data_IF_782882529993
#
_entry.id   IF_782882529993
#
_cell.length_a   1.000
_cell.length_b   1.000
_cell.length_c   1.000
_cell.angle_alpha   90.00
_cell.angle_beta   90.00
_cell.angle_gamma   90.00
#
_symmetry.space_group_name_H-M   'P 1'
#
loop_
_entity.id
_entity.type
_entity.pdbx_description
1 polymer ?
#
# COMPACT_ATOMS: atom_id res chain seq x y z
N UNK A 1 29.96 36.94 16.72
CA UNK A 1 29.31 35.68 15.64
C UNK A 1 29.58 34.57 14.95
N UNK A 2 29.44 32.72 15.20
CA UNK A 2 29.64 32.23 14.01
C UNK A 2 30.53 33.08 12.83
N UNK A 3 31.35 32.03 12.31
CA UNK A 3 31.92 32.77 10.85
C UNK A 3 31.01 31.75 9.67
N UNK A 4 31.04 32.23 8.59
CA UNK A 4 30.56 31.69 7.83
C UNK A 4 30.44 29.94 7.61
N UNK A 5 31.99 29.55 7.63
CA UNK A 5 32.82 28.39 8.01
C UNK A 5 32.19 27.74 8.59
N UNK A 6 31.81 27.99 9.98
CA UNK A 6 31.60 27.13 11.10
C UNK A 6 30.19 26.75 10.86
N UNK A 7 29.32 28.13 10.39
CA UNK A 7 28.00 27.74 10.08
C UNK A 7 27.72 26.90 9.01
N UNK A 8 28.69 26.64 7.65
CA UNK A 8 28.67 25.79 6.95
C UNK A 8 28.85 24.17 7.58
N UNK A 9 29.88 23.66 8.47
CA UNK A 9 30.47 22.85 8.82
C UNK A 9 29.77 22.05 9.92
N UNK A 10 28.48 23.07 10.47
CA UNK A 10 27.20 22.53 10.99
C UNK A 10 26.16 22.49 10.68
N UNK A 11 26.33 22.26 9.26
CA UNK A 11 24.86 21.85 8.23
C UNK A 11 24.89 20.26 8.16
N UNK A 12 23.87 19.80 8.15
CA UNK A 12 24.36 18.15 7.27
C UNK A 12 24.62 17.88 6.48
N UNK A 13 25.13 16.82 5.88
CA UNK A 13 26.01 16.36 4.92
C UNK A 13 25.61 16.28 3.65
N UNK A 14 23.92 15.99 3.10
CA UNK A 14 23.16 16.47 2.33
C UNK A 14 23.14 17.82 1.75
N UNK A 15 22.89 18.45 2.91
CA UNK A 15 22.63 19.78 2.52
C UNK A 15 23.81 20.52 2.17
N UNK A 16 25.06 19.54 2.82
CA UNK A 16 26.74 20.57 2.32
C UNK A 16 26.84 19.93 0.99
N UNK A 17 26.44 19.15 0.72
CA UNK A 17 26.44 18.35 -0.87
C UNK A 17 25.88 18.83 -1.82
N UNK A 18 24.39 19.38 -1.59
CA UNK A 18 23.50 19.56 -2.58
C UNK A 18 24.10 21.59 -2.70
N UNK A 19 24.64 21.96 -1.61
CA UNK A 19 25.04 23.35 -1.65
C UNK A 19 26.06 23.37 -2.78
N UNK A 20 27.20 22.44 -2.50
CA UNK A 20 28.69 22.22 -3.52
C UNK A 20 28.01 21.87 -4.68
N UNK A 21 27.10 20.87 -5.12
CA UNK A 21 26.76 20.92 -6.77
C UNK A 21 26.02 22.68 -7.34
N UNK A 22 25.36 23.24 -6.67
CA UNK A 22 24.29 24.19 -7.16
C UNK A 22 25.27 25.55 -7.17
N UNK A 23 26.51 25.66 -6.35
CA UNK A 23 27.80 26.50 -6.16
C UNK A 23 28.77 26.10 -7.60
N UNK A 24 28.92 24.54 -8.01
CA UNK A 24 29.27 23.97 -9.05
C UNK A 24 28.46 24.46 -10.34
N UNK A 25 27.68 24.23 -10.71
CA UNK A 25 26.61 24.62 -11.50
C UNK A 25 26.33 26.27 -11.88
N UNK A 26 26.88 26.73 -10.78
CA UNK A 26 26.52 28.15 -11.09
C UNK A 26 27.61 28.91 -11.53
N UNK A 27 29.11 28.36 -11.28
CA UNK A 27 30.20 28.66 -12.25
C UNK A 27 30.31 28.22 -13.46
N UNK A 28 29.72 27.39 -14.40
CA UNK A 28 30.35 27.17 -15.32
C UNK A 28 31.27 26.72 -15.82
N UNK A 29 31.78 25.63 -15.35
CA UNK A 29 32.78 24.48 -16.56
C UNK A 29 34.20 25.20 -15.86
N UNK A 30 34.48 26.07 -15.82
CA UNK A 30 35.78 26.83 -15.51
C UNK A 30 36.27 26.61 -13.94
N UNK A 31 37.53 25.12 -13.80
CA UNK A 31 38.10 24.82 -12.58
C UNK A 31 38.68 25.23 -12.07
N UNK A 32 39.49 26.92 -12.53
CA UNK A 32 40.75 27.34 -12.49
C UNK A 32 40.71 28.70 -11.91
N UNK A 33 40.07 29.35 -11.57
CA UNK A 33 39.40 30.51 -11.16
C UNK A 33 38.60 31.01 -10.62
N UNK A 34 37.97 30.20 -9.25
CA UNK A 34 36.90 30.99 -8.74
C UNK A 34 37.35 32.28 -7.92
N UNK A 35 36.16 33.47 -8.11
CA UNK A 35 36.44 34.40 -7.53
C UNK A 35 36.15 34.52 -5.88
N UNK A 36 36.78 34.74 -5.70
CA UNK A 36 35.96 34.97 -3.80
C UNK A 36 34.41 35.41 -3.73
N UNK A 37 33.95 34.13 -3.16
CA UNK A 37 32.57 33.93 -2.87
C UNK A 37 32.13 35.21 -2.22
N UNK A 38 31.61 36.11 -2.33
CA UNK A 38 31.04 37.06 -1.43
C UNK A 38 29.96 36.71 -0.45
N UNK A 39 29.93 36.78 0.29
CA UNK A 39 28.88 36.23 1.52
C UNK A 39 27.01 36.74 0.92
N UNK A 40 27.31 37.51 0.09
CA UNK A 40 26.03 37.55 -0.67
C UNK A 40 26.10 36.53 -1.76
N UNK A 41 26.67 36.25 -2.38
CA UNK A 41 26.48 35.13 -3.17
C UNK A 41 26.25 33.80 -2.61
N UNK A 42 27.38 33.82 -1.63
CA UNK A 42 26.80 32.44 -0.78
C UNK A 42 25.21 32.07 0.04
N UNK A 43 24.66 33.35 0.02
CA UNK A 43 23.71 33.78 0.93
C UNK A 43 22.43 33.60 -0.33
N UNK A 44 22.46 33.96 -1.48
CA UNK A 44 21.90 33.63 -2.32
C UNK A 44 21.38 32.01 -2.65
N UNK A 45 22.71 31.26 -2.91
CA UNK A 45 23.33 29.65 -3.21
C UNK A 45 22.36 29.04 -2.18
N UNK A 46 22.93 29.33 -0.85
CA UNK A 46 22.06 28.90 0.66
C UNK A 46 20.14 29.07 0.66
N UNK A 47 19.89 30.23 -0.20
CA UNK A 47 18.58 30.45 0.05
C UNK A 47 18.11 29.60 -1.28
N UNK A 48 18.74 29.67 -2.52
CA UNK A 48 18.01 28.71 -3.79
C UNK A 48 18.45 27.18 -3.42
N UNK A 49 19.82 26.57 -2.85
CA UNK A 49 19.74 25.24 -2.17
C UNK A 49 18.86 24.98 -1.39
N UNK A 50 18.01 25.43 -0.72
CA UNK A 50 17.05 25.23 0.68
C UNK A 50 15.70 25.61 0.56
N UNK A 51 15.56 26.63 -0.44
CA UNK A 51 14.10 26.38 -1.34
C UNK A 51 14.08 25.19 -2.45
N UNK A 52 15.26 24.68 -2.97
CA UNK A 52 15.03 23.39 -3.83
C UNK A 52 15.16 22.52 -3.16
N UNK A 53 15.32 22.33 -2.24
CA UNK A 53 14.98 21.45 -0.95
C UNK A 53 13.79 21.56 -0.25
N UNK A 54 13.52 22.88 -0.10
CA UNK A 54 11.74 22.67 0.29
C UNK A 54 10.44 22.82 -0.45
N UNK A 55 10.99 23.31 -1.86
CA UNK A 55 10.06 23.58 -2.88
C UNK A 55 10.61 22.36 -4.31
N UNK A 56 10.19 21.00 -3.68
CA UNK A 56 9.83 19.92 -4.42
C UNK A 56 8.54 20.44 -4.63
N UNK A 57 7.85 20.58 -5.62
CA UNK A 57 6.35 20.80 -5.58
C UNK A 57 6.19 19.24 -5.83
N UNK A 58 5.59 19.22 -4.42
CA UNK A 58 5.01 17.91 -4.44
C UNK A 58 3.72 17.58 -5.26
N UNK A 59 3.90 16.47 -6.09
CA UNK A 59 2.70 16.16 -6.72
C UNK A 59 1.58 15.99 -6.20
N UNK A 60 0.72 16.47 -6.80
CA UNK A 60 -0.70 16.28 -6.54
C UNK A 60 -1.06 15.00 -6.95
N UNK A 61 -1.42 13.94 -5.66
CA UNK A 61 -1.93 12.44 -5.92
C UNK A 61 -3.82 12.48 -5.49
N UNK A 62 -4.55 11.83 -6.15
CA UNK A 62 -5.83 12.26 -6.31
C UNK A 62 -5.97 10.83 -6.44
N UNK A 63 -7.51 9.93 -5.82
CA UNK A 63 -7.74 8.80 -5.51
C UNK A 63 -9.10 8.66 -7.10
N UNK A 64 -8.20 7.78 -8.07
CA UNK A 64 -8.85 7.87 -9.49
C UNK A 64 -10.65 6.95 -9.10
N UNK A 65 -10.33 6.20 -8.55
CA UNK A 65 -10.72 4.97 -8.34
C UNK A 65 -11.59 4.47 -6.79
N UNK A 66 -12.20 3.56 -6.51
CA UNK A 66 -12.68 2.92 -5.32
C UNK A 66 -13.04 1.90 -5.41
N UNK A 67 -12.72 0.93 -4.97
CA UNK A 67 -13.49 -1.07 -4.80
C UNK A 67 -13.86 -1.16 -3.51
N UNK A 68 -15.02 -1.68 -3.46
CA UNK A 68 -14.87 -2.19 -1.36
C UNK A 68 -15.83 -3.63 -1.70
N UNK A 69 -15.63 -4.82 -0.72
CA UNK A 69 -16.05 -5.62 -0.69
C UNK A 69 -16.22 -6.05 0.86
N UNK A 70 -17.46 -5.68 2.04
CA UNK A 70 -17.69 -5.60 2.88
C UNK A 70 -18.45 -6.41 4.02
N UNK A 71 -18.76 -6.62 5.07
CA UNK A 71 -20.06 -7.05 5.66
C UNK A 71 -21.50 -6.28 5.09
N UNK A 72 -21.22 -5.04 4.34
CA UNK A 72 -22.66 -4.77 3.96
C UNK A 72 -22.73 -4.51 2.90
N UNK A 73 -21.56 -4.47 1.62
CA UNK A 73 -22.15 -4.93 0.45
C UNK A 73 -20.64 -5.13 -0.05
N UNK A 74 -20.87 -5.92 -1.44
CA UNK A 74 -19.82 -6.88 -2.40
C UNK A 74 -18.80 -5.94 -3.27
N UNK A 75 -19.41 -4.40 -3.09
CA UNK A 75 -19.61 -3.16 -3.82
C UNK A 75 -19.17 -2.25 -3.30
N UNK A 76 -18.20 -0.79 -4.11
CA UNK A 76 -18.13 0.43 -3.18
C UNK A 76 -19.83 0.93 -3.38
N UNK A 77 -20.49 0.87 -4.20
CA UNK A 77 -21.92 1.46 -4.57
C UNK A 77 -22.61 0.42 -3.17
N UNK A 78 -23.14 -0.60 -3.14
CA UNK A 78 -23.82 -1.24 -2.07
C UNK A 78 -23.12 -0.97 -0.96
N UNK A 79 -21.84 -1.11 -0.67
CA UNK A 79 -21.01 -0.37 1.06
C UNK A 79 -21.63 0.86 1.19
N UNK A 80 -21.25 1.70 0.17
CA UNK A 80 -22.10 3.36 0.37
C UNK A 80 -23.28 3.36 0.93
N UNK A 81 -23.98 2.34 -0.37
CA UNK A 81 -25.79 2.93 0.19
C UNK A 81 -26.32 2.53 1.57
N UNK A 82 -25.39 1.25 2.16
CA UNK A 82 -25.85 0.65 3.24
C UNK A 82 -25.19 1.45 4.33
N UNK A 83 -24.29 2.15 4.50
CA UNK A 83 -23.20 3.18 5.33
C UNK A 83 -24.78 4.02 5.28
N UNK A 84 -25.20 4.45 4.35
CA UNK A 84 -25.78 5.70 4.30
C UNK A 84 -27.48 5.68 4.74
N UNK A 85 -27.86 4.49 4.79
CA UNK A 85 -28.82 4.18 5.58
C UNK A 85 -28.71 3.30 6.57
N UNK A 86 -27.72 3.85 7.27
CA UNK A 86 -27.27 3.28 8.70
C UNK A 86 -27.42 1.74 9.10
N UNK A 87 -27.14 1.01 8.24
CA UNK A 87 -27.07 -0.55 8.29
C UNK A 87 -25.95 -0.80 8.54
N UNK A 88 -25.87 -1.92 10.19
CA UNK A 88 -24.47 -2.61 10.58
C UNK A 88 -24.51 -3.75 10.03
N UNK A 89 -22.94 -3.93 9.09
CA UNK A 89 -22.63 -5.66 9.13
C UNK A 89 -22.47 -6.47 10.31
N UNK A 90 -22.53 -6.00 11.46
CA UNK A 90 -22.31 -6.38 12.64
C UNK A 90 -23.48 -7.53 13.31
N UNK A 91 -22.98 -9.01 12.72
CA UNK A 91 -24.66 -10.00 13.20
C UNK A 91 -23.50 -11.11 13.93
N UNK A 92 -24.74 -12.17 14.09
CA UNK A 92 -24.27 -13.63 15.22
C UNK A 92 -22.99 -14.03 14.01
N UNK A 93 -21.83 -14.72 14.37
CA UNK A 93 -21.03 -15.83 13.36
C UNK A 93 -21.93 -16.32 13.07
N UNK A 94 -21.84 -17.12 11.89
CA UNK A 94 -22.04 -18.31 11.78
C UNK A 94 -21.48 -18.84 10.68
N UNK A 95 -19.85 -18.81 10.79
CA UNK A 95 -18.69 -19.35 10.13
C UNK A 95 -18.27 -20.47 10.90
N UNK A 96 -18.85 -20.50 12.58
CA UNK A 96 -18.08 -21.62 13.51
C UNK A 96 -19.46 -21.37 14.75
N UNK A 97 -19.12 -22.26 15.34
CA UNK A 97 -20.13 -22.42 16.79
C UNK A 97 -19.79 -21.74 17.41
N UNK A 98 -20.12 -20.14 17.76
CA UNK A 98 -19.20 -18.89 18.35
C UNK A 98 -20.18 -19.15 20.03
N UNK A 99 -21.30 -19.87 20.84
CA UNK A 99 -21.61 -20.32 21.92
C UNK A 99 -20.89 -19.85 22.29
N UNK A 100 -19.91 -20.90 22.63
CA UNK A 100 -18.90 -21.27 24.23
C UNK A 100 -17.72 -19.54 23.90
N UNK A 101 -17.90 -18.66 23.18
CA UNK A 101 -17.09 -17.66 23.63
C UNK A 101 -17.78 -15.74 24.07
N UNK A 102 -17.35 -15.61 24.20
CA UNK A 102 -17.56 -14.53 25.41
C UNK A 102 -18.49 -13.26 23.91
N UNK A 103 -17.59 -13.04 23.05
CA UNK A 103 -18.41 -12.31 21.75
C UNK A 103 -18.37 -13.38 20.96
N UNK A 104 -19.89 -13.01 20.29
CA UNK A 104 -20.73 -14.20 19.57
C UNK A 104 -21.28 -12.96 18.04
N UNK A 105 -20.64 -11.88 17.57
CA UNK A 105 -20.59 -11.29 17.00
C UNK A 105 -19.82 -10.74 15.67
N UNK A 106 -19.96 -10.93 14.50
CA UNK A 106 -18.89 -10.65 13.89
C UNK A 106 -19.23 -9.52 12.77
N UNK A 107 -18.39 -9.07 11.33
CA UNK A 107 -18.46 -8.29 10.47
C UNK A 107 -18.15 -9.28 9.37
N UNK A 108 -19.39 -10.39 8.82
CA UNK A 108 -19.10 -10.89 7.85
C UNK A 108 -19.55 -10.66 6.53
N UNK A 109 -18.16 -11.06 5.41
CA UNK A 109 -18.50 -10.96 4.40
C UNK A 109 -19.82 -11.87 3.85
N UNK A 110 -20.97 -11.31 3.30
CA UNK A 110 -21.68 -12.37 3.11
C UNK A 110 -21.94 -12.49 1.48
N UNK A 111 -22.53 -13.39 0.72
CA UNK A 111 -22.86 -13.81 -0.28
C UNK A 111 -21.56 -13.53 -1.60
N UNK A 112 -20.04 -13.35 -0.73
CA UNK A 112 -19.32 -13.17 -1.73
C UNK A 112 -18.73 -14.14 -2.23
N UNK A 113 -18.64 -13.86 -3.54
CA UNK A 113 -18.17 -14.83 -4.81
C UNK A 113 -17.24 -14.69 -5.31
N UNK A 114 -15.50 -15.03 -5.09
CA UNK A 114 -14.55 -14.38 -6.03
C UNK A 114 -13.96 -14.87 -7.16
N UNK A 115 -15.45 -15.65 -7.82
CA UNK A 115 -15.43 -16.73 -9.39
C UNK A 115 -15.58 -15.62 -10.05
N UNK A 116 -16.10 -14.33 -9.32
CA UNK A 116 -16.95 -13.43 -10.69
C UNK A 116 -15.66 -12.30 -11.02
N UNK A 117 -14.72 -12.41 -10.60
CA UNK A 117 -13.25 -12.02 -10.98
C UNK A 117 -12.46 -12.90 -10.85
N UNK A 118 -11.74 -13.69 -10.45
CA UNK A 118 -11.06 -14.53 -10.21
C UNK A 118 -11.32 -16.34 -10.68
N UNK A 119 -10.00 -16.60 -11.44
CA UNK A 119 -10.58 -17.98 -11.99
C UNK A 119 -10.55 -19.05 -10.58
N UNK A 120 -11.61 -19.66 -10.94
CA UNK A 120 -11.67 -20.81 -9.71
C UNK A 120 -10.92 -21.80 -9.63
N UNK A 121 -9.58 -22.37 -10.20
CA UNK A 121 -7.96 -22.73 -9.55
C UNK A 121 -7.74 -21.81 -9.10
N UNK A 122 -7.09 -20.47 -9.45
CA UNK A 122 -6.72 -19.37 -8.55
C UNK A 122 -7.43 -19.34 -7.61
N UNK A 123 -8.69 -19.07 -7.21
CA UNK A 123 -9.26 -18.65 -5.79
C UNK A 123 -9.30 -19.72 -4.66
N UNK A 124 -9.30 -20.80 -5.45
CA UNK A 124 -8.76 -21.91 -4.24
C UNK A 124 -7.63 -21.94 -3.55
N UNK A 125 -6.56 -21.36 -4.48
CA UNK A 125 -5.31 -21.32 -3.86
C UNK A 125 -4.81 -19.93 -3.11
N UNK A 126 -6.04 -18.79 -2.84
CA UNK A 126 -5.69 -17.84 -2.22
C UNK A 126 -6.33 -17.97 -0.72
N UNK A 127 -6.00 -17.49 0.22
CA UNK A 127 -6.30 -17.01 1.48
C UNK A 127 -7.75 -15.82 1.46
N UNK A 128 -8.40 -15.78 1.95
CA UNK A 128 -10.06 -15.38 2.15
C UNK A 128 -9.21 -13.15 1.63
N UNK A 129 -8.39 -13.12 2.33
CA UNK A 129 -8.01 -11.61 2.36
C UNK A 129 -7.69 -11.51 1.30
N UNK A 130 -6.64 -12.52 0.23
CA UNK A 130 -6.48 -12.17 -1.18
C UNK A 130 -7.35 -12.10 -1.97
N UNK A 131 -8.63 -12.86 -1.89
CA UNK A 131 -9.98 -13.33 -2.50
C UNK A 131 -10.17 -11.92 -2.18
N UNK A 132 -11.06 -11.55 -1.64
CA UNK A 132 -11.72 -10.22 -1.24
C UNK A 132 -10.45 -8.82 -1.81
N UNK A 133 -9.42 -8.76 -1.31
CA UNK A 133 -8.79 -7.59 -2.02
C UNK A 133 -8.46 -7.56 -3.72
N UNK A 134 -8.10 -8.76 -4.29
CA UNK A 134 -8.28 -8.95 -5.19
C UNK A 134 -9.66 -8.22 -6.18
N UNK A 135 -10.66 -9.08 -5.73
CA UNK A 135 -12.00 -8.64 -6.46
C UNK A 135 -12.26 -6.81 -6.01
N UNK A 136 -12.28 -6.49 -4.98
CA UNK A 136 -12.00 -5.16 -4.60
C UNK A 136 -11.03 -4.07 -5.48
N UNK A 137 -10.04 -4.72 -6.11
CA UNK A 137 -8.75 -4.20 -7.08
C UNK A 137 -9.20 -4.06 -8.41
N UNK A 138 -10.51 -5.19 -8.49
CA UNK A 138 -10.70 -4.89 -9.90
C UNK A 138 -11.75 -3.73 -10.05
N UNK A 139 -12.94 -4.02 -9.03
CA UNK A 139 -13.68 -2.47 -9.22
C UNK A 139 -13.13 -1.19 -9.05
N UNK A 140 -12.13 -1.21 -8.19
CA UNK A 140 -11.07 0.30 -8.21
C UNK A 140 -10.98 0.78 -9.75
N UNK A 141 -9.80 -0.45 -10.59
CA UNK A 141 -9.31 -0.39 -11.48
C UNK A 141 -10.45 0.04 -12.43
N UNK A 142 -11.21 -0.66 -12.45
CA UNK A 142 -12.65 -0.61 -13.89
C UNK A 142 -13.64 1.19 -13.00
N UNK A 143 -13.81 1.67 -12.36
CA UNK A 143 -14.06 2.94 -11.67
C UNK A 143 -13.13 4.08 -11.56
N UNK A 144 -12.18 4.00 -12.03
CA UNK A 144 -10.50 5.01 -12.49
C UNK A 144 -11.10 5.17 -13.65
N UNK A 145 -11.56 4.33 -14.58
CA UNK A 145 -11.41 3.93 -16.36
C UNK A 145 -10.08 3.73 -16.90
N UNK A 146 -9.09 3.41 -15.81
CA UNK A 146 -7.45 3.25 -16.49
C UNK A 146 -7.31 2.62 -17.13
N UNK A 147 -6.78 2.86 -18.39
CA UNK A 147 -6.65 1.54 -19.62
C UNK A 147 -5.21 1.06 -18.78
N UNK A 148 -5.03 -0.02 -18.76
CA UNK A 148 -3.97 -0.62 -18.35
C UNK A 148 -2.99 -1.14 -19.28
N UNK A 149 -3.17 -0.93 -20.58
CA UNK A 149 -2.32 -1.42 -21.49
C UNK A 149 -1.50 -0.19 -22.03
N UNK A 150 -2.09 1.30 -21.74
CA UNK A 150 -1.29 2.03 -21.86
C UNK A 150 -0.50 2.47 -20.69
N UNK A 151 -0.45 2.22 -19.90
CA UNK A 151 0.74 2.53 -18.77
C UNK A 151 1.78 1.64 -19.13
N UNK A 152 2.92 2.42 -18.29
CA UNK A 152 3.87 1.78 -17.98
C UNK A 152 3.95 0.67 -16.82
N UNK A 153 4.06 -0.67 -16.32
CA UNK A 153 3.59 -1.82 -15.84
C UNK A 153 5.20 -1.31 -14.30
N UNK A 154 6.10 -0.68 -14.65
CA UNK A 154 7.35 -0.33 -13.89
C UNK A 154 7.10 0.55 -13.16
N UNK A 155 5.92 1.89 -13.46
CA UNK A 155 5.04 2.82 -12.89
C UNK A 155 3.86 2.75 -12.43
N UNK A 156 3.92 1.06 -11.96
CA UNK A 156 2.29 0.87 -11.37
C UNK A 156 2.54 -0.06 -10.00
N UNK A 157 2.26 0.02 -9.02
CA UNK A 157 2.75 -0.32 -7.96
C UNK A 157 1.29 -0.82 -6.75
N UNK A 158 1.56 -1.49 -5.89
CA UNK A 158 0.96 -2.25 -5.02
C UNK A 158 1.35 -1.47 -3.70
N UNK A 159 0.90 -0.93 -2.86
CA UNK A 159 0.49 -1.29 -1.56
C UNK A 159 -0.48 -1.29 -0.51
N UNK A 160 -0.44 -3.09 0.02
CA UNK A 160 -1.67 -3.17 0.97
C UNK A 160 -1.47 -3.33 1.70
N UNK A 161 -2.73 -2.72 3.28
CA UNK A 161 -2.37 -2.95 4.79
C UNK A 161 -3.41 -4.36 4.85
N UNK A 162 -2.39 -5.15 6.04
CA UNK A 162 -3.35 -5.66 6.79
C UNK A 162 -3.12 -6.24 8.35
N UNK A 163 -3.98 -6.75 8.76
CA UNK A 163 -3.67 -7.28 10.58
C UNK A 163 -3.08 -8.61 10.58
N UNK A 164 -3.66 -9.58 9.80
CA UNK A 164 -3.09 -10.65 10.09
C UNK A 164 -2.73 -11.22 8.93
N UNK A 165 -3.06 -11.34 7.43
CA UNK A 165 -3.13 -11.66 6.06
C UNK A 165 -4.16 -13.04 6.18
N UNK A 166 -3.32 -13.80 5.81
CA UNK A 166 -3.79 -15.23 5.40
C UNK A 166 -3.95 -16.25 6.36
N UNK A 167 -3.49 -16.00 7.65
CA UNK A 167 -3.17 -16.88 8.54
C UNK A 167 -4.77 -17.94 9.12
N UNK A 168 -5.88 -17.27 8.19
CA UNK A 168 -6.64 -18.45 8.12
C UNK A 168 -6.12 -19.74 7.46
N UNK A 169 -5.49 -19.94 6.45
CA UNK A 169 -4.79 -21.05 5.99
C UNK A 169 -3.91 -21.86 6.44
N UNK A 170 -3.38 -21.12 7.59
CA UNK A 170 -2.66 -21.74 8.60
C UNK A 170 -3.42 -22.84 9.79
N UNK A 171 -4.30 -21.96 10.67
CA UNK A 171 -5.18 -22.20 11.33
C UNK A 171 -5.97 -23.71 10.43
N UNK A 172 -6.19 -23.61 9.58
CA UNK A 172 -6.90 -24.82 8.67
C UNK A 172 -5.78 -25.97 8.57
N UNK A 173 -4.90 -25.68 8.16
CA UNK A 173 -3.31 -26.53 8.37
C UNK A 173 -3.51 -27.37 9.57
N UNK A 174 -3.33 -26.91 10.74
CA UNK A 174 -2.60 -27.15 11.85
C UNK A 174 -4.14 -27.68 12.02
N UNK A 175 -5.50 -27.32 11.89
CA UNK A 175 -6.78 -27.85 12.36
C UNK A 175 -6.66 -29.55 11.72
N UNK A 176 -6.27 -29.40 10.20
CA UNK A 176 -6.56 -30.24 9.26
C UNK A 176 -5.51 -31.58 10.24
N UNK A 177 -4.36 -30.85 10.27
CA UNK A 177 -2.99 -31.91 11.00
C UNK A 177 -3.33 -32.54 11.89
N UNK A 178 -3.95 -32.04 13.38
CA UNK A 178 -4.34 -32.58 14.48
C UNK A 178 -5.59 -33.43 14.30
N UNK A 179 -6.56 -33.15 13.58
CA UNK A 179 -7.62 -34.08 13.38
C UNK A 179 -7.38 -35.33 12.92
N UNK A 180 -6.29 -35.23 11.35
CA UNK A 180 -5.73 -36.62 10.39
C UNK A 180 -4.97 -37.31 11.18
N UNK A 181 -4.55 -36.67 12.65
CA UNK A 181 -3.15 -36.99 12.89
C UNK A 181 -1.97 -37.17 12.07
N UNK A 182 -1.95 -36.36 11.28
CA UNK A 182 -0.97 -35.54 9.79
C UNK A 182 -1.17 -33.90 9.30
N UNK A 183 -0.19 -33.36 9.04
CA UNK A 183 -0.11 -32.29 8.66
C UNK A 183 -0.41 -32.69 6.97
N UNK A 184 -1.38 -31.97 6.61
CA UNK A 184 -1.99 -32.43 4.89
C UNK A 184 -2.20 -30.48 4.57
N UNK A 185 -0.52 -30.18 4.01
CA UNK A 185 -0.42 -28.46 3.47
C UNK A 185 0.22 -29.12 1.76
N UNK A 186 -0.49 -28.42 0.84
CA UNK A 186 0.63 -28.05 -0.43
C UNK A 186 1.43 -26.85 0.48
N UNK A 187 2.33 -26.85 -0.05
CA UNK A 187 3.76 -26.05 -0.17
C UNK A 187 2.75 -24.55 -0.52
N UNK A 188 1.97 -24.51 -1.39
CA UNK A 188 1.39 -23.27 -1.63
C UNK A 188 0.63 -22.61 -0.37
N UNK A 189 0.23 -23.23 0.02
CA UNK A 189 -0.97 -22.69 1.01
C UNK A 189 0.51 -22.27 2.33
N UNK A 190 1.28 -22.46 2.67
CA UNK A 190 2.39 -21.83 3.24
C UNK A 190 2.60 -20.10 3.00
N UNK A 191 2.84 -20.42 1.68
CA UNK A 191 2.87 -19.56 1.16
C UNK A 191 1.75 -18.04 0.97
N UNK A 192 0.71 -18.42 0.56
CA UNK A 192 -0.27 -18.35 0.15
C UNK A 192 -1.08 -17.44 1.87
N UNK A 193 -0.62 -18.18 2.87
CA UNK A 193 -1.00 -17.91 4.39
C UNK A 193 0.22 -16.46 4.79
N UNK A 194 0.89 -16.01 4.26
CA UNK A 194 1.58 -14.80 4.21
C UNK A 194 1.07 -13.60 4.15
N UNK A 195 0.97 -12.67 5.14
CA UNK A 195 0.45 -11.60 4.90
C UNK A 195 0.85 -10.35 3.55
N UNK A 196 1.65 -10.63 3.09
CA UNK A 196 2.13 -10.07 2.02
C UNK A 196 1.81 -10.82 0.68
N UNK A 197 1.00 -11.47 0.56
CA UNK A 197 0.13 -12.18 -0.40
C UNK A 197 -0.83 -11.31 -1.13
N UNK A 198 -2.02 -10.99 0.06
CA UNK A 198 -2.62 -9.86 -1.15
C UNK A 198 -1.89 -9.29 -2.19
N UNK A 199 -0.87 -7.91 -1.58
CA UNK A 199 -0.74 -7.56 -2.55
C UNK A 199 -0.03 -8.07 -3.52
N UNK A 200 0.89 -9.61 -3.35
CA UNK A 200 1.27 -9.90 -4.64
C UNK A 200 -0.20 -10.47 -5.64
N UNK A 201 -1.06 -10.59 -5.35
CA UNK A 201 -2.26 -11.87 -6.10
C UNK A 201 -2.64 -10.50 -6.94
N UNK A 202 -2.59 -9.04 -6.42
CA UNK A 202 -2.83 -7.76 -7.11
C UNK A 202 -2.31 -7.24 -7.73
N UNK A 203 -0.45 -6.97 -7.64
CA UNK A 203 0.34 -6.74 -8.47
C UNK A 203 0.12 -8.21 -9.72
N UNK A 204 0.23 -9.44 -9.89
CA UNK A 204 0.23 -10.45 -10.37
C UNK A 204 -0.99 -10.11 -11.32
N UNK A 205 -2.54 -9.68 -10.81
CA UNK A 205 -3.69 -9.69 -11.72
C UNK A 205 -3.39 -8.73 -12.42
N UNK A 206 -3.11 -7.36 -11.92
CA UNK A 206 -2.64 -6.28 -13.05
C UNK A 206 -1.19 -6.28 -13.99
N UNK A 207 -0.40 -6.78 -13.40
CA UNK A 207 0.57 -6.53 -13.96
C UNK A 207 1.79 -6.08 -13.83
N UNK A 208 1.18 -5.16 -12.41
CA UNK A 208 2.01 -3.95 -11.96
C UNK A 208 3.49 -4.58 -11.60
N UNK A 209 4.63 -3.62 -11.83
CA UNK A 209 6.11 -4.30 -11.77
C UNK A 209 7.04 -3.11 -11.04
N UNK A 210 6.13 -2.13 -10.58
CA UNK A 210 6.29 -0.95 -9.56
C UNK A 210 6.61 -1.54 -8.26
N UNK A 211 6.85 -0.24 -7.19
CA UNK A 211 6.60 -0.58 -6.20
C UNK A 211 5.55 -1.73 -5.25
N UNK A 212 6.12 -2.66 -4.48
CA UNK A 212 5.09 -3.54 -3.94
C UNK A 212 5.48 -3.67 -2.86
N UNK A 213 4.55 -3.19 -1.84
CA UNK A 213 4.99 -3.83 -0.27
C UNK A 213 3.59 -3.98 0.64
N UNK A 214 3.96 -4.39 1.67
CA UNK A 214 2.88 -4.79 2.84
C UNK A 214 2.95 -3.89 3.74
N UNK A 215 1.88 -3.43 4.51
CA UNK A 215 1.83 -2.44 6.05
C UNK A 215 0.95 -3.34 6.73
N UNK A 216 1.72 -4.23 7.55
CA UNK A 216 1.26 -4.60 8.73
C UNK A 216 1.14 -3.70 10.31
N UNK A 217 0.35 -2.99 10.46
CA UNK A 217 0.14 -2.47 11.67
C UNK A 217 -1.61 -2.03 12.28
N UNK A 218 -1.95 -3.55 12.12
CA UNK A 218 -3.08 -3.93 12.74
C UNK A 218 -4.61 -3.27 11.75
N UNK A 219 -5.30 -2.73 12.79
CA UNK A 219 -6.57 -2.09 11.97
C UNK A 219 -6.12 -0.38 11.40
N UNK A 220 -4.56 -0.08 11.49
CA UNK A 220 -4.25 1.10 10.86
C UNK A 220 -3.77 0.55 9.60
N UNK A 221 -3.63 -0.35 9.30
CA UNK A 221 -2.74 -0.69 7.93
C UNK A 221 -3.10 -0.18 6.49
N UNK A 222 -4.57 -0.58 6.31
CA UNK A 222 -5.07 -0.11 5.08
C UNK A 222 -5.08 1.73 4.97
N UNK A 223 -5.15 2.39 5.87
CA UNK A 223 -5.22 3.79 5.88
C UNK A 223 -3.62 4.63 5.49
N UNK A 224 -2.44 3.28 6.51
CA UNK A 224 -0.87 3.75 6.56
C UNK A 224 -0.52 3.58 5.14
N UNK A 225 -1.10 2.03 4.63
CA UNK A 225 -0.63 1.87 3.20
C UNK A 225 -1.46 2.69 2.03
N UNK A 226 -1.99 3.50 2.17
CA UNK A 226 -2.67 4.59 1.34
C UNK A 226 -1.47 5.34 1.39
N UNK A 227 -1.29 5.92 2.34
CA UNK A 227 -0.22 6.92 2.97
C UNK A 227 1.17 6.68 2.16
N UNK A 228 1.47 5.67 2.66
CA UNK A 228 2.99 5.09 2.05
C UNK A 228 2.79 5.77 0.13
N UNK A 229 1.37 4.76 -0.72
CA UNK A 229 0.81 4.37 -1.58
C UNK A 229 1.51 6.44 -2.22
N UNK A 230 1.25 7.23 -1.65
CA UNK A 230 0.62 8.05 -1.98
C UNK A 230 2.20 9.17 -1.76
N UNK A 231 3.05 8.85 -0.63
CA UNK A 231 4.86 9.04 -1.20
C UNK A 231 5.24 8.22 -2.19
N UNK A 232 4.80 7.14 -2.51
CA UNK A 232 5.61 6.67 -3.97
C UNK A 232 5.82 7.47 -4.99
N UNK A 233 4.24 8.00 -4.82
CA UNK A 233 3.67 8.82 -6.34
C UNK A 233 4.25 10.38 -5.88
N UNK A 234 4.27 10.62 -4.60
CA UNK A 234 5.32 11.93 -4.20
C UNK A 234 6.69 12.14 -4.59
N UNK A 235 7.47 10.75 -4.57
CA UNK A 235 8.66 11.20 -4.67
C UNK A 235 9.01 10.29 -6.26
N UNK A 236 7.89 10.23 -7.03
CA UNK A 236 8.69 9.81 -8.33
C UNK A 236 8.85 8.29 -8.79
N UNK A 237 8.53 7.76 -7.63
CA UNK A 237 8.62 6.53 -7.72
C UNK A 237 7.42 5.78 -8.57
N UNK A 238 6.50 5.95 -8.27
CA UNK A 238 5.30 5.29 -9.64
C UNK A 238 4.18 6.52 -9.66
N UNK A 239 3.51 6.30 -10.77
CA UNK A 239 2.80 7.62 -11.62
C UNK A 239 1.07 6.55 -11.14
N UNK A 240 0.93 5.24 -10.75
CA UNK A 240 -0.17 5.03 -10.74
C UNK A 240 0.03 3.53 -9.11
N UNK A 241 -0.67 4.08 -7.94
CA UNK A 241 -0.42 3.29 -7.03
C UNK A 241 -1.84 2.57 -6.61
N UNK A 242 -2.03 1.32 -6.47
CA UNK A 242 -3.56 0.44 -6.21
C UNK A 242 -3.15 0.28 -4.63
N UNK A 243 -3.76 1.09 -3.91
CA UNK A 243 -3.30 1.19 -2.05
C UNK A 243 -4.68 1.14 -1.45
N UNK A 244 -4.55 -0.07 -0.06
CA UNK A 244 -5.93 -0.16 0.57
C UNK A 244 -5.61 -1.33 1.59
N UNK A 245 -6.77 -1.90 2.27
CA UNK A 245 -6.52 -2.82 3.18
C UNK A 245 -7.36 -3.82 3.07
N UNK A 246 -6.73 -5.21 3.31
CA UNK A 246 -8.12 -6.17 3.63
C UNK A 246 -7.48 -6.99 5.01
N UNK A 247 -8.65 -7.62 5.28
CA UNK A 247 -8.65 -8.73 6.51
C UNK A 247 -9.68 -9.70 5.54
N UNK A 248 -9.99 -10.97 6.54
CA UNK A 248 -10.60 -12.46 5.86
C UNK A 248 -10.48 -13.24 7.29
N UNK A 249 -9.91 -13.14 7.80
CA UNK A 249 -9.92 -13.96 9.09
C UNK A 249 -11.22 -14.04 10.34
N UNK A 250 -12.05 -14.68 10.23
CA UNK A 250 -13.39 -15.05 11.19
C UNK A 250 -13.31 -16.44 11.53
N UNK A 251 -12.39 -17.16 12.50
CA UNK A 251 -12.42 -18.43 12.83
C UNK A 251 -12.06 -18.14 14.48
N UNK A 252 -12.49 -19.89 14.84
CA UNK A 252 -12.43 -20.01 16.31
C UNK A 252 -10.74 -20.03 16.51
#
# INVERSE_FOLDING_TARGET
MPTLHETLQRLPANVRHALIDELKMLNGHQQDNLPPLTDDALLVALKSAINGVTERKRRRVVVTGIGAVTPVGNTATETWSALVAGQSGITRVTQFDATPYDSQVAGEIKGFNPEVRIARKEARRMARCSQVSVVAAHEAIEDSGLDLAAEDPTRMGVILGTGVGGQDMFVDMIRSGVTAGRMRSRPVDVINGLPNMPAFHISNAFGCRGPLNTVVTACAAGAQAIGVGTEEIRRGAADVMIAGGTEGMISE
#
